data_IF_012570675969
#
_entry.id   IF_012570675969
#
_cell.length_a   1.000
_cell.length_b   1.000
_cell.length_c   1.000
_cell.angle_alpha   90.00
_cell.angle_beta   90.00
_cell.angle_gamma   90.00
#
_symmetry.space_group_name_H-M   'P 1'
#
loop_
_entity.id
_entity.type
_entity.pdbx_description
1 polymer ?
#
# COMPACT_ATOMS: atom_id res chain seq x y z
N UNK A 1 -7.65 -1.79 12.15
CA UNK A 1 -8.12 -0.15 12.57
C UNK A 1 -8.17 0.49 11.37
N UNK A 2 -9.46 1.78 11.84
CA UNK A 2 -9.88 2.95 11.05
C UNK A 2 -9.37 3.88 12.16
N UNK A 3 -8.96 4.74 11.29
CA UNK A 3 -8.41 6.18 11.53
C UNK A 3 -8.79 7.28 10.48
N UNK A 4 -8.90 8.48 11.24
CA UNK A 4 -9.14 9.85 11.01
C UNK A 4 -8.48 10.23 9.59
N UNK A 5 -8.49 11.05 9.27
CA UNK A 5 -7.28 11.03 8.56
C UNK A 5 -6.29 12.33 9.54
N UNK A 6 -6.69 13.45 10.46
CA UNK A 6 -6.14 13.99 10.94
C UNK A 6 -5.30 13.64 12.60
N UNK A 7 -5.60 11.55 12.70
CA UNK A 7 -5.08 11.04 13.27
C UNK A 7 -3.81 10.71 12.57
N UNK A 8 -3.36 10.51 11.63
CA UNK A 8 -2.96 9.27 10.55
C UNK A 8 -1.15 10.12 11.05
N UNK A 9 -1.23 10.85 11.08
CA UNK A 9 0.39 11.88 11.37
C UNK A 9 1.03 11.32 12.43
N UNK A 10 0.05 11.75 13.56
CA UNK A 10 0.38 10.61 15.39
C UNK A 10 0.92 9.05 15.32
N UNK A 11 -0.18 8.50 14.18
CA UNK A 11 -0.10 7.11 13.79
C UNK A 11 0.94 6.95 13.46
N UNK A 12 1.31 7.48 12.47
CA UNK A 12 2.95 7.52 11.58
C UNK A 12 4.01 7.52 12.79
N UNK A 13 3.45 8.74 13.37
CA UNK A 13 5.19 8.84 14.36
C UNK A 13 5.44 7.56 15.79
N UNK A 14 4.24 6.87 16.02
CA UNK A 14 4.17 5.73 16.81
C UNK A 14 4.62 4.42 16.02
N UNK A 15 4.58 4.66 14.78
CA UNK A 15 5.02 3.28 13.97
C UNK A 15 4.82 3.36 12.71
N UNK A 16 5.60 2.72 11.30
CA UNK A 16 4.77 2.41 10.17
C UNK A 16 3.92 0.89 10.11
N UNK A 17 3.02 0.54 9.68
CA UNK A 17 2.43 -0.61 9.70
C UNK A 17 2.47 -1.06 7.89
N UNK A 18 2.45 -2.48 7.87
CA UNK A 18 2.83 -2.83 6.20
C UNK A 18 1.88 -3.25 5.48
N UNK A 19 0.36 -2.39 5.89
CA UNK A 19 -0.51 -2.27 5.44
C UNK A 19 -1.34 -0.76 5.80
N UNK A 20 -1.57 -0.22 4.40
CA UNK A 20 -2.47 1.04 4.80
C UNK A 20 -3.86 0.70 3.65
N UNK A 21 -4.82 0.84 3.99
CA UNK A 21 -6.26 1.15 2.80
C UNK A 21 -6.70 2.24 2.75
N UNK A 22 -6.50 2.94 2.04
CA UNK A 22 -7.03 4.72 2.05
C UNK A 22 -8.36 4.92 1.03
N UNK A 23 -9.45 5.19 1.13
CA UNK A 23 -10.34 5.75 0.90
C UNK A 23 -11.30 6.74 1.59
N UNK A 24 -11.79 7.67 0.62
CA UNK A 24 -12.70 8.64 1.11
C UNK A 24 -13.16 9.49 -0.13
N UNK A 25 -13.80 9.93 -0.07
CA UNK A 25 -14.61 10.93 -0.85
C UNK A 25 -14.12 11.91 -1.46
N UNK A 26 -12.98 12.59 -0.58
CA UNK A 26 -12.51 14.04 -0.76
C UNK A 26 -10.98 13.47 -0.87
N UNK A 27 -10.77 14.25 -2.58
CA UNK A 27 -9.27 13.25 -3.22
C UNK A 27 -8.04 13.91 -2.16
N UNK A 28 -7.88 15.29 -2.22
CA UNK A 28 -7.45 15.82 -1.79
C UNK A 28 -6.66 15.25 -0.34
N UNK A 29 -7.57 14.91 0.49
CA UNK A 29 -7.30 13.98 1.67
C UNK A 29 -6.45 13.17 1.93
N UNK A 30 -7.43 12.00 0.79
CA UNK A 30 -6.43 10.93 0.14
C UNK A 30 -5.21 11.13 -0.36
N UNK A 31 -4.41 12.09 -0.71
CA UNK A 31 -3.57 11.97 -1.83
C UNK A 31 -2.90 13.04 -0.37
N UNK A 32 -3.43 13.63 0.68
CA UNK A 32 -2.19 14.20 1.59
C UNK A 32 -1.92 13.22 2.57
N UNK A 33 -3.16 12.31 2.71
CA UNK A 33 -2.62 11.02 3.92
C UNK A 33 -1.28 10.03 2.88
N UNK A 34 -1.78 9.50 1.64
CA UNK A 34 -0.86 8.67 0.71
C UNK A 34 0.52 9.44 0.82
N UNK A 35 0.68 11.22 0.97
CA UNK A 35 1.99 11.68 1.13
C UNK A 35 2.86 11.48 1.97
N UNK A 36 2.26 11.51 3.37
CA UNK A 36 2.32 11.61 4.75
C UNK A 36 2.93 10.17 4.90
N UNK A 37 2.37 9.22 4.34
CA UNK A 37 2.80 7.41 4.55
C UNK A 37 4.07 7.59 3.74
N UNK A 38 4.22 7.81 2.06
CA UNK A 38 5.22 8.06 1.78
C UNK A 38 6.14 8.59 2.15
N UNK A 39 6.33 9.61 3.25
CA UNK A 39 7.12 10.54 3.72
C UNK A 39 8.01 9.75 4.89
N UNK A 40 7.18 8.98 5.43
CA UNK A 40 7.37 8.42 6.28
C UNK A 40 8.08 6.90 5.90
N UNK A 41 7.57 6.65 5.12
CA UNK A 41 8.21 5.40 4.56
C UNK A 41 9.57 5.43 3.93
N UNK A 42 9.70 6.55 3.08
CA UNK A 42 10.89 7.21 3.04
C UNK A 42 12.20 7.21 3.89
N UNK A 43 11.70 7.91 4.66
CA UNK A 43 12.82 7.75 6.45
C UNK A 43 13.09 6.94 6.37
N UNK A 44 12.37 5.60 6.32
CA UNK A 44 12.63 4.36 7.19
C UNK A 44 13.03 3.76 6.17
N UNK A 45 13.89 3.96 5.18
CA UNK A 45 14.66 3.05 4.11
C UNK A 45 13.45 2.22 2.80
N UNK A 46 12.52 2.36 3.05
CA UNK A 46 11.12 2.48 1.73
C UNK A 46 12.10 2.62 0.22
N UNK A 47 13.11 2.66 -0.46
CA UNK A 47 13.56 3.30 -1.57
C UNK A 47 12.96 2.94 -2.64
N UNK A 48 12.34 1.90 -2.56
CA UNK A 48 11.53 1.76 -4.00
C UNK A 48 10.26 1.36 -3.83
N UNK A 49 9.97 2.14 -5.17
CA UNK A 49 8.32 2.09 -5.36
C UNK A 49 7.75 1.69 -6.37
N UNK A 50 7.13 0.65 -6.60
CA UNK A 50 5.76 0.39 -7.51
C UNK A 50 4.76 0.87 -7.52
N UNK A 51 3.89 1.28 -8.90
CA UNK A 51 2.96 2.03 -8.65
C UNK A 51 1.66 0.85 -9.43
N UNK A 52 0.40 0.35 -8.80
CA UNK A 52 -0.08 -0.13 -9.91
C UNK A 52 -1.89 0.03 -9.89
N UNK A 53 -1.97 0.93 -10.68
CA UNK A 53 -2.84 1.73 -11.49
C UNK A 53 -4.30 0.86 -11.94
N UNK A 54 -4.88 0.32 -11.18
CA UNK A 54 -6.43 -0.61 -11.84
C UNK A 54 -7.42 -0.13 -12.55
N UNK A 55 -6.90 -0.66 -13.92
CA UNK A 55 -7.70 -0.12 -15.59
C UNK A 55 -8.35 -1.20 -15.74
N UNK A 56 -9.55 -1.17 -16.20
CA UNK A 56 -10.65 -2.33 -16.93
C UNK A 56 -10.63 -3.29 -16.38
N UNK A 57 -11.65 -4.37 -16.99
CA UNK A 57 -12.18 -5.71 -16.09
C UNK A 57 -11.08 -6.71 -16.11
N UNK A 58 -9.60 -6.48 -16.82
CA UNK A 58 -8.53 -7.40 -17.06
C UNK A 58 -7.17 -6.84 -16.50
N UNK A 59 -7.17 -6.28 -15.23
CA UNK A 59 -6.00 -5.63 -14.83
C UNK A 59 -5.27 -7.35 -14.22
N UNK A 60 -4.31 -7.11 -14.43
CA UNK A 60 -3.48 -8.09 -13.98
C UNK A 60 -2.67 -7.64 -12.53
N UNK A 61 -3.61 -8.40 -11.48
CA UNK A 61 -3.57 -8.67 -10.53
C UNK A 61 -2.07 -9.49 -9.86
N UNK A 62 -1.71 -10.55 -10.93
CA UNK A 62 -0.76 -11.45 -10.31
C UNK A 62 0.61 -10.56 -10.38
N UNK A 63 1.02 -9.41 -11.28
CA UNK A 63 2.06 -8.51 -11.37
C UNK A 63 1.94 -7.80 -9.87
N UNK A 64 0.65 -7.33 -9.22
CA UNK A 64 0.75 -6.85 -8.11
C UNK A 64 1.46 -7.64 -6.83
N UNK A 65 0.93 -8.98 -6.97
CA UNK A 65 1.20 -10.26 -6.13
C UNK A 65 3.02 -10.19 -6.13
N UNK A 66 3.46 -10.82 -7.89
CA UNK A 66 4.81 -10.52 -7.78
C UNK A 66 5.51 -9.95 -6.96
N UNK A 67 4.99 -8.07 -7.70
CA UNK A 67 6.04 -7.19 -6.55
C UNK A 67 6.25 -7.13 -5.44
N UNK A 68 5.47 -7.90 -4.72
CA UNK A 68 5.38 -8.15 -3.40
C UNK A 68 6.39 -9.21 -2.73
N UNK A 69 6.72 -10.13 -3.57
CA UNK A 69 7.74 -11.38 -3.68
C UNK A 69 8.54 -10.99 -4.27
N UNK A 70 9.36 -10.42 -4.55
CA UNK A 70 10.03 -8.90 -5.91
C UNK A 70 10.77 -9.05 -4.45
N UNK A 71 11.88 -10.08 -3.85
CA UNK A 71 13.32 -9.21 -3.11
C UNK A 71 13.71 -8.05 -4.13
N UNK A 72 13.74 -6.92 -3.60
CA UNK A 72 14.33 -5.31 -4.06
C UNK A 72 16.08 -5.81 -4.50
N UNK A 73 16.71 -5.53 -6.05
CA UNK A 73 18.29 -5.67 -5.49
C UNK A 73 19.06 -4.41 -5.58
N UNK A 74 18.38 -3.45 -4.59
CA UNK A 74 18.60 -2.21 -4.68
C UNK A 74 18.63 -1.36 -3.60
N UNK A 75 17.16 -2.21 -2.56
CA UNK A 75 16.69 -1.80 -1.71
C UNK A 75 16.62 -2.57 -0.58
N UNK A 76 16.93 -2.35 0.76
CA UNK A 76 16.39 -3.69 2.02
C UNK A 76 14.96 -3.55 1.83
N UNK A 77 14.20 -2.56 1.48
CA UNK A 77 12.74 -2.19 1.95
C UNK A 77 11.99 -1.42 0.08
N UNK A 78 11.23 -2.24 0.12
CA UNK A 78 10.03 -1.68 -1.07
C UNK A 78 9.10 -1.06 -0.64
N UNK A 79 7.81 -0.22 -1.39
CA UNK A 79 6.40 -0.09 -1.16
C UNK A 79 5.54 -0.06 -2.67
N UNK A 80 4.97 -0.83 -2.08
CA UNK A 80 3.92 -1.41 -3.50
C UNK A 80 2.57 -0.50 -3.11
N UNK A 81 2.23 0.24 -4.30
CA UNK A 81 1.10 1.64 -3.75
C UNK A 81 0.16 0.64 -5.08
N UNK A 82 -1.34 0.14 -4.81
CA UNK A 82 -2.47 -0.22 -5.20
C UNK A 82 -3.06 0.58 -5.70
N UNK A 83 -3.64 0.94 -7.00
CA UNK A 83 -4.74 2.50 -6.83
C UNK A 83 -5.85 1.75 -7.44
N UNK A 84 -7.11 1.90 -7.10
CA UNK A 84 -8.43 2.03 -7.49
C UNK A 84 -9.44 3.06 -7.77
N UNK A 85 -9.37 3.37 -8.73
CA UNK A 85 -10.25 4.48 -9.00
C UNK A 85 -11.33 4.55 -8.68
N UNK A 86 -11.80 3.28 -9.25
CA UNK A 86 -13.65 3.11 -9.44
C UNK A 86 -14.26 2.81 -7.70
N UNK A 87 -12.94 2.43 -6.93
CA UNK A 87 -12.84 1.74 -5.51
C UNK A 87 -13.42 0.54 -5.57
N UNK A 88 -13.54 -0.45 -6.84
CA UNK A 88 -14.13 -2.22 -6.79
C UNK A 88 -13.37 -2.96 -7.28
N UNK A 89 -12.36 -3.37 -6.56
CA UNK A 89 -11.30 -4.38 -7.00
C UNK A 89 -11.96 -5.69 -8.34
N UNK A 90 -13.11 -6.16 -7.97
CA UNK A 90 -13.60 -7.08 -8.97
C UNK A 90 -13.59 -8.45 -7.92
N UNK A 91 -13.79 -9.65 -8.44
CA UNK A 91 -13.74 -10.78 -8.09
C UNK A 91 -12.11 -11.23 -8.05
N UNK A 92 -11.41 -10.92 -9.00
CA UNK A 92 -10.27 -11.36 -8.72
C UNK A 92 -8.98 -10.11 -7.68
N UNK A 93 -9.59 -9.04 -7.72
CA UNK A 93 -8.74 -7.85 -7.11
C UNK A 93 -9.08 -8.23 -5.35
N UNK A 94 -10.28 -8.86 -5.53
CA UNK A 94 -10.64 -9.16 -3.91
C UNK A 94 -9.80 -10.20 -3.19
N UNK A 95 -9.34 -11.14 -3.99
CA UNK A 95 -8.54 -12.06 -3.35
C UNK A 95 -7.45 -11.81 -3.23
N UNK A 96 -7.11 -10.98 -4.74
CA UNK A 96 -5.57 -10.26 -4.40
C UNK A 96 -5.19 -9.79 -2.79
N UNK A 97 -6.12 -8.88 -2.87
CA UNK A 97 -5.88 -8.07 -1.71
C UNK A 97 -6.36 -9.00 -0.26
N UNK A 98 -6.56 -9.59 -0.51
CA UNK A 98 -6.51 -10.65 0.93
C UNK A 98 -5.39 -11.48 1.18
N UNK A 99 -5.02 -11.98 0.03
CA UNK A 99 -3.77 -12.37 0.13
C UNK A 99 -2.22 -11.37 0.42
N UNK A 100 -2.48 -9.97 -0.45
CA UNK A 100 -1.51 -9.10 0.40
C UNK A 100 -2.01 -9.02 1.79
N UNK A 101 -2.95 -8.81 2.28
CA UNK A 101 -3.27 -8.29 4.00
C UNK A 101 -2.71 -9.64 4.80
N UNK A 102 -2.88 -10.96 4.06
CA UNK A 102 -2.23 -11.46 5.12
C UNK A 102 -0.95 -11.84 4.98
N UNK A 103 -0.55 -11.95 3.86
CA UNK A 103 1.59 -11.64 3.45
C UNK A 103 2.12 -9.97 4.36
N UNK A 104 1.14 -9.01 4.21
CA UNK A 104 1.91 -8.19 5.18
C UNK A 104 1.83 -8.67 6.52
N UNK A 105 0.60 -9.14 6.86
CA UNK A 105 0.74 -9.52 8.15
C UNK A 105 1.85 -11.13 8.90
N UNK A 106 2.22 -11.85 7.82
CA UNK A 106 3.49 -12.50 8.46
C UNK A 106 4.54 -11.89 8.44
N UNK A 107 4.59 -10.65 7.24
CA UNK A 107 6.36 -9.78 7.02
C UNK A 107 6.72 -9.06 8.90
N UNK A 108 7.13 -10.04 9.22
CA UNK A 108 7.97 -9.84 10.88
C UNK A 108 8.96 -8.26 10.46
N UNK A 109 9.22 -8.14 9.66
CA UNK A 109 10.76 -6.93 9.24
C UNK A 109 10.02 -5.53 8.36
N UNK A 110 8.44 -6.25 7.77
CA UNK A 110 7.62 -4.78 7.25
C UNK A 110 8.85 -4.65 6.27
N UNK A 111 9.73 -5.70 5.01
CA UNK A 111 10.43 -5.20 3.93
C UNK A 111 9.47 -5.10 3.30
N UNK A 112 8.14 -5.10 2.93
CA UNK A 112 7.01 -4.67 1.83
C UNK A 112 6.10 -3.61 2.55
N UNK A 113 5.79 -2.00 2.29
CA UNK A 113 4.81 -1.99 2.38
C UNK A 113 3.81 -1.92 1.32
N UNK A 114 2.56 -2.07 1.73
CA UNK A 114 1.50 -2.39 0.66
C UNK A 114 0.07 -0.67 1.30
N UNK A 115 -0.01 0.05 -0.11
CA UNK A 115 -1.09 0.93 0.06
C UNK A 115 -1.82 0.63 -0.94
N UNK A 116 -3.58 0.88 -0.58
CA UNK A 116 -4.72 0.32 -1.28
C UNK A 116 -5.71 1.41 -1.46
#
# INVERSE_FOLDING_TARGET
MQLAAAQLQGHLQKGLRPLYALHGDEPLLVQEALDAIRARARELGYGERTVHTVSGAHFDWSAVLAAGQSLSLFADRQMVEVRIPTGKPGKEGSVALQQLAEAAAQDAEAATLWLV
#
